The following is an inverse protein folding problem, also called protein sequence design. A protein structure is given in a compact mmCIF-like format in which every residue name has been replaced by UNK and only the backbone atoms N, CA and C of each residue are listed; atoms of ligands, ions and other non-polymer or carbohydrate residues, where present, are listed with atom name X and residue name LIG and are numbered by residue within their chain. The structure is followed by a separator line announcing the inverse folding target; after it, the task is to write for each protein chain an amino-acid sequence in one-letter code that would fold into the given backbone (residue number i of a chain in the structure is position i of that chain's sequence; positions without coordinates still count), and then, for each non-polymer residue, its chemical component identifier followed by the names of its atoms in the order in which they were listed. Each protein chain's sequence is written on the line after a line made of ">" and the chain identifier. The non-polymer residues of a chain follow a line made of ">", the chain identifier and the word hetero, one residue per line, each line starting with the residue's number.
data_IF_828573260098
#
_entry.id   IF_828573260098
#
_cell.length_a   1.000
_cell.length_b   1.000
_cell.length_c   1.000
_cell.angle_alpha   90.00
_cell.angle_beta   90.00
_cell.angle_gamma   90.00
#
_symmetry.space_group_name_H-M   'P 1'
#
loop_
_entity.id
_entity.type
_entity.pdbx_description
1 polymer ?
#
# COMPACT_ATOMS: atom_id res chain seq x y z
N UNK A 1 -24.76 -55.27 51.63
CA UNK A 1 -24.23 -53.45 51.37
C UNK A 1 -22.79 -53.23 50.77
N UNK A 2 -22.54 -52.69 49.61
CA UNK A 2 -21.81 -52.53 48.76
C UNK A 2 -21.86 -51.04 48.96
N UNK A 3 -20.19 -50.34 50.01
CA UNK A 3 -20.74 -48.80 49.27
C UNK A 3 -20.00 -48.45 48.22
N UNK A 4 -20.62 -47.58 47.02
CA UNK A 4 -19.79 -47.38 46.25
C UNK A 4 -18.77 -45.92 46.29
N UNK A 5 -17.56 -45.56 46.49
CA UNK A 5 -17.34 -44.05 46.71
C UNK A 5 -16.93 -43.65 45.32
N UNK A 6 -17.79 -42.44 44.79
CA UNK A 6 -17.85 -41.87 44.00
C UNK A 6 -16.48 -40.64 43.90
N UNK A 7 -15.24 -40.93 43.90
CA UNK A 7 -14.19 -40.13 43.55
C UNK A 7 -14.62 -38.52 42.33
N UNK A 8 -14.86 -37.73 42.45
CA UNK A 8 -15.23 -36.42 41.68
C UNK A 8 -13.56 -35.60 41.70
N UNK A 9 -13.23 -36.33 40.23
CA UNK A 9 -12.09 -35.33 39.72
C UNK A 9 -12.52 -33.93 39.48
N UNK A 10 -12.20 -32.66 40.50
CA UNK A 10 -12.39 -31.94 39.91
C UNK A 10 -11.08 -31.25 38.57
N UNK A 11 -11.44 -31.16 37.40
CA UNK A 11 -10.37 -30.14 37.18
C UNK A 11 -10.54 -29.13 36.93
N UNK A 12 -9.18 -28.57 37.55
CA UNK A 12 -9.41 -27.45 37.78
C UNK A 12 -9.28 -26.77 35.71
N UNK A 13 -9.60 -26.01 35.24
CA UNK A 13 -9.27 -25.20 33.91
C UNK A 13 -8.60 -24.47 34.47
N UNK A 14 -7.15 -24.68 33.98
CA UNK A 14 -6.53 -23.51 33.99
C UNK A 14 -6.78 -22.24 32.60
N UNK A 15 -7.67 -20.73 33.23
CA UNK A 15 -8.00 -19.91 32.27
C UNK A 15 -6.57 -19.28 31.90
N UNK A 16 -6.43 -19.30 30.81
CA UNK A 16 -5.41 -18.74 29.93
C UNK A 16 -5.74 -16.92 30.10
N UNK A 17 -4.25 -16.36 30.46
CA UNK A 17 -4.45 -15.40 31.04
C UNK A 17 -4.70 -14.63 29.49
N UNK A 18 -5.62 -13.15 29.42
CA UNK A 18 -5.37 -12.63 28.43
C UNK A 18 -4.28 -11.93 28.12
N UNK A 19 -3.28 -11.67 26.83
CA UNK A 19 -2.28 -10.92 26.38
C UNK A 19 -2.77 -9.29 26.58
N UNK A 20 -1.34 -8.81 27.22
CA UNK A 20 -1.37 -7.57 27.76
C UNK A 20 -0.42 -6.87 26.65
N UNK A 21 -1.04 -5.63 26.67
CA UNK A 21 -0.06 -4.56 25.52
C UNK A 21 1.73 -4.56 25.68
N UNK A 22 1.71 -4.40 26.63
CA UNK A 22 3.61 -4.68 26.93
C UNK A 22 4.21 -5.92 26.54
N UNK A 23 3.14 -7.26 26.31
CA UNK A 23 4.03 -8.99 26.40
C UNK A 23 3.80 -8.77 24.26
N UNK A 24 2.67 -7.67 23.98
CA UNK A 24 2.30 -8.21 22.03
C UNK A 24 3.21 -6.80 21.79
N UNK A 25 3.97 -5.99 22.52
CA UNK A 25 4.83 -4.37 22.12
C UNK A 25 5.81 -5.16 21.54
N UNK A 26 6.52 -5.01 20.29
CA UNK A 26 7.33 -5.10 20.23
C UNK A 26 7.77 -5.11 18.09
N UNK A 27 8.51 -5.63 17.58
CA UNK A 27 8.99 -6.09 16.19
C UNK A 27 9.32 -7.65 15.86
N UNK A 28 8.17 -7.36 15.05
CA UNK A 28 8.03 -8.96 14.17
C UNK A 28 7.90 -8.63 12.92
N UNK A 29 8.67 -9.99 12.22
CA UNK A 29 9.73 -10.04 10.73
C UNK A 29 8.51 -11.29 10.45
N UNK A 30 8.27 -10.90 9.24
CA UNK A 30 7.69 -11.88 8.24
C UNK A 30 8.47 -13.05 7.93
N UNK A 31 7.98 -14.71 8.03
CA UNK A 31 8.55 -15.83 7.80
C UNK A 31 8.01 -16.30 6.54
N UNK A 32 9.04 -17.26 5.78
CA UNK A 32 8.53 -18.38 5.00
C UNK A 32 8.12 -17.51 3.96
N UNK A 33 8.55 -16.50 3.34
CA UNK A 33 8.77 -15.59 1.91
C UNK A 33 9.74 -15.80 1.66
N UNK A 34 9.71 -16.46 0.51
CA UNK A 34 10.67 -15.83 -0.82
C UNK A 34 10.56 -14.31 -1.54
N UNK A 35 11.43 -13.40 -1.39
CA UNK A 35 11.73 -12.30 -2.35
C UNK A 35 10.43 -11.16 -1.77
N UNK A 36 10.14 -11.78 -0.83
CA UNK A 36 9.80 -10.61 -0.23
C UNK A 36 9.86 -10.49 1.59
N UNK A 37 10.57 -9.11 1.92
CA UNK A 37 10.61 -8.54 3.16
C UNK A 37 9.82 -7.92 3.70
N UNK A 38 9.45 -8.49 5.13
CA UNK A 38 7.96 -7.46 5.77
C UNK A 38 8.80 -7.46 7.22
N UNK A 39 8.37 -5.96 7.94
CA UNK A 39 8.35 -5.65 9.50
C UNK A 39 7.24 -4.96 10.03
N UNK A 40 6.79 -5.40 10.76
CA UNK A 40 5.59 -4.90 11.68
C UNK A 40 6.26 -4.22 13.13
N UNK A 41 5.92 -3.30 13.47
CA UNK A 41 6.67 -2.74 14.91
C UNK A 41 5.49 -2.49 15.88
N UNK A 42 5.11 -2.87 16.65
CA UNK A 42 4.08 -2.48 17.50
C UNK A 42 4.66 -1.83 18.82
N UNK A 43 4.58 -0.07 18.58
CA UNK A 43 4.98 0.44 19.84
C UNK A 43 4.34 0.07 20.93
N UNK A 44 5.01 0.02 22.25
CA UNK A 44 4.33 0.23 23.68
C UNK A 44 2.84 1.25 23.84
N UNK A 45 3.16 2.47 23.30
CA UNK A 45 2.45 3.89 23.26
C UNK A 45 1.07 3.35 22.39
N UNK A 46 1.02 2.28 21.53
CA UNK A 46 -0.13 2.28 20.62
C UNK A 46 0.03 2.91 19.40
N UNK A 47 0.82 2.76 19.18
CA UNK A 47 1.61 3.08 17.43
C UNK A 47 2.06 2.21 17.11
N UNK A 48 1.84 1.90 15.41
CA UNK A 48 2.96 0.73 14.64
C UNK A 48 3.06 1.82 13.42
N UNK A 49 4.31 0.57 13.10
CA UNK A 49 5.16 0.80 11.41
C UNK A 49 4.93 -0.19 11.01
N UNK A 50 4.88 -0.77 9.66
CA UNK A 50 4.58 -1.61 8.62
C UNK A 50 5.63 -0.89 7.53
N UNK A 51 6.15 -2.36 7.13
CA UNK A 51 7.41 -2.02 5.73
C UNK A 51 7.15 -3.58 4.84
N UNK A 52 6.82 -3.12 3.17
CA UNK A 52 7.19 -4.49 2.64
C UNK A 52 7.71 -4.20 1.76
N UNK A 53 8.35 -4.95 1.29
CA UNK A 53 9.45 -4.85 0.13
C UNK A 53 9.02 -5.99 -0.86
N UNK A 54 8.35 -6.23 -2.25
CA UNK A 54 8.76 -6.74 -3.18
C UNK A 54 8.98 -6.31 -4.20
N UNK A 55 10.06 -7.22 -4.96
CA UNK A 55 10.83 -6.74 -6.15
C UNK A 55 11.26 -5.23 -5.91
N UNK A 56 10.75 -4.22 -7.25
CA UNK A 56 11.11 -3.10 -7.07
C UNK A 56 10.59 -2.52 -6.40
N UNK A 57 9.13 -2.43 -5.76
CA UNK A 57 8.23 -1.48 -4.75
C UNK A 57 8.67 -2.16 -3.41
N UNK A 58 8.24 -0.96 -2.27
CA UNK A 58 8.46 -0.74 -1.18
C UNK A 58 7.02 -0.23 -0.73
N UNK A 59 6.51 -0.75 0.37
CA UNK A 59 5.48 -0.18 0.69
C UNK A 59 5.38 -0.41 2.14
N UNK A 60 4.61 1.17 2.68
CA UNK A 60 4.68 1.15 4.01
C UNK A 60 3.36 1.65 4.42
N UNK A 61 2.88 1.52 5.79
CA UNK A 61 2.03 1.96 6.61
C UNK A 61 2.44 2.17 8.22
N UNK A 62 1.19 3.64 8.82
CA UNK A 62 1.49 3.64 10.01
C UNK A 62 0.48 3.78 10.97
N UNK A 63 0.27 4.23 11.84
CA UNK A 63 -1.11 4.50 12.71
C UNK A 63 -1.24 3.67 14.36
N UNK A 64 -2.03 4.08 14.49
CA UNK A 64 -2.47 2.92 15.70
C UNK A 64 -2.81 1.40 15.92
N UNK A 65 -2.47 0.69 16.91
CA UNK A 65 -2.57 -0.45 17.10
C UNK A 65 -3.25 -0.75 18.15
N UNK A 66 -3.96 -1.61 18.82
CA UNK A 66 -4.89 -1.92 19.90
C UNK A 66 -4.88 -3.62 20.25
N UNK A 67 -5.15 -4.24 21.25
CA UNK A 67 -5.46 -5.63 21.49
C UNK A 67 -7.38 -5.41 21.53
N UNK A 68 -7.95 -6.48 20.95
CA UNK A 68 -9.17 -6.40 20.94
C UNK A 68 -9.39 -8.75 20.54
N UNK A 69 -10.11 -8.98 21.56
CA UNK A 69 -10.56 -10.15 21.47
C UNK A 69 -9.79 -10.78 20.94
N UNK A 70 -8.55 -11.08 21.60
CA UNK A 70 -7.41 -12.02 21.74
C UNK A 70 -6.57 -11.67 20.74
N UNK A 71 -6.87 -10.32 19.40
CA UNK A 71 -6.12 -10.13 18.55
C UNK A 71 -5.15 -8.79 18.79
N UNK A 72 -4.68 -8.06 17.35
CA UNK A 72 -3.58 -7.18 17.33
C UNK A 72 -4.76 -6.65 15.73
N UNK A 73 -5.06 -5.13 16.38
CA UNK A 73 -6.28 -4.49 15.25
C UNK A 73 -5.15 -3.55 15.16
N UNK A 74 -4.57 -3.37 13.88
CA UNK A 74 -4.44 -1.93 12.98
C UNK A 74 -4.97 -1.07 12.31
N UNK A 75 -4.90 0.28 12.57
CA UNK A 75 -5.56 1.41 12.01
C UNK A 75 -4.60 2.13 11.64
N UNK A 76 -4.74 2.50 10.10
CA UNK A 76 -3.66 3.45 9.29
C UNK A 76 -4.38 5.43 9.77
N UNK A 77 -3.72 6.38 10.26
CA UNK A 77 -4.11 7.51 10.57
C UNK A 77 -4.72 8.16 9.34
N UNK A 78 -6.39 8.59 9.10
CA UNK A 78 -7.03 9.37 8.62
C UNK A 78 -6.33 10.49 7.87
N UNK A 79 -5.75 10.44 7.01
CA UNK A 79 -4.46 11.80 6.04
C UNK A 79 -5.61 12.06 4.76
N UNK A 80 -6.34 12.61 4.59
CA UNK A 80 -6.47 13.17 3.17
C UNK A 80 -5.42 13.00 2.05
N UNK A 81 -5.24 12.32 1.47
CA UNK A 81 -4.34 11.83 0.45
C UNK A 81 -4.79 12.75 -0.90
N UNK A 82 -3.57 13.40 -1.38
CA UNK A 82 -3.69 14.05 -2.69
C UNK A 82 -4.00 12.73 -3.59
N UNK A 83 -4.78 12.70 -5.18
CA UNK A 83 -4.47 11.71 -6.13
C UNK A 83 -2.80 11.33 -5.81
N UNK A 84 -2.63 10.07 -6.68
CA UNK A 84 -0.99 9.90 -6.96
C UNK A 84 -0.10 10.71 -7.80
N UNK A 85 -1.36 11.10 -8.83
CA UNK A 85 -1.19 12.43 -9.87
C UNK A 85 -1.72 13.28 -10.08
N UNK A 86 -1.40 14.70 -9.88
CA UNK A 86 -1.70 16.42 -9.95
C UNK A 86 -1.21 16.66 -11.08
N UNK A 87 -2.35 17.20 -11.70
CA UNK A 87 -1.63 18.26 -13.11
C UNK A 87 -1.54 19.60 -12.68
N UNK A 88 -0.20 19.85 -12.63
CA UNK A 88 0.65 20.96 -11.96
C UNK A 88 0.91 22.36 -13.34
N UNK A 89 0.91 21.85 -14.52
CA UNK A 89 0.84 22.95 -15.48
C UNK A 89 0.38 22.50 -17.13
N UNK A 90 -0.06 23.03 -17.65
CA UNK A 90 -0.49 22.77 -18.84
C UNK A 90 -0.05 23.91 -19.94
N UNK A 91 0.03 23.79 -21.33
CA UNK A 91 0.58 24.92 -21.89
C UNK A 91 0.10 24.29 -23.64
N UNK A 92 0.00 25.13 -24.43
CA UNK A 92 -0.27 25.19 -25.72
C UNK A 92 0.57 23.99 -26.51
N UNK A 93 1.16 23.69 -25.86
CA UNK A 93 2.66 23.06 -26.42
C UNK A 93 3.56 23.97 -28.08
N UNK A 94 5.19 23.57 -28.37
CA UNK A 94 5.50 24.24 -29.12
C UNK A 94 6.17 23.20 -30.14
N UNK A 95 5.74 22.19 -29.54
CA UNK A 95 6.28 20.54 -30.66
C UNK A 95 5.20 20.03 -31.20
N UNK A 96 4.31 20.31 -31.65
CA UNK A 96 3.28 19.75 -32.76
C UNK A 96 2.96 18.19 -32.41
N UNK A 97 2.97 17.80 -31.38
CA UNK A 97 2.41 16.41 -30.52
C UNK A 97 2.06 17.17 -28.95
N UNK A 98 1.06 16.22 -28.65
CA UNK A 98 1.23 16.35 -27.33
C UNK A 98 2.53 15.20 -26.43
N UNK A 99 3.18 16.61 -25.38
CA UNK A 99 3.50 15.68 -24.49
C UNK A 99 3.52 15.43 -23.09
N UNK A 100 3.86 14.96 -22.58
CA UNK A 100 3.31 14.51 -20.85
C UNK A 100 4.12 14.26 -20.15
N UNK A 101 4.86 14.94 -19.07
CA UNK A 101 5.67 14.81 -17.93
C UNK A 101 5.03 14.70 -16.97
N UNK A 102 6.32 13.95 -16.43
CA UNK A 102 5.76 13.45 -14.77
C UNK A 102 6.82 13.80 -13.81
N UNK A 103 6.64 14.30 -13.08
CA UNK A 103 7.90 14.73 -12.43
C UNK A 103 7.68 14.43 -10.66
N UNK A 104 8.71 14.05 -10.09
CA UNK A 104 8.50 14.06 -8.28
C UNK A 104 8.26 14.99 -7.87
N UNK A 105 8.21 15.24 -6.65
CA UNK A 105 7.81 16.73 -5.51
C UNK A 105 9.39 17.69 -5.82
N UNK A 106 10.47 17.24 -6.04
CA UNK A 106 11.52 17.57 -6.21
C UNK A 106 12.12 18.61 -7.78
N UNK A 107 10.86 17.90 -8.46
CA UNK A 107 10.32 18.39 -9.71
C UNK A 107 11.67 17.65 -10.94
N UNK A 108 12.23 16.58 -10.50
CA UNK A 108 12.81 15.41 -11.23
C UNK A 108 12.10 14.96 -12.14
N UNK A 109 12.21 14.60 -13.11
CA UNK A 109 11.97 13.75 -14.05
C UNK A 109 11.73 12.09 -13.65
N UNK A 110 10.31 11.53 -13.59
CA UNK A 110 9.66 9.83 -13.34
C UNK A 110 9.87 9.58 -14.33
N UNK A 111 11.15 8.54 -14.70
CA UNK A 111 10.74 7.69 -15.74
C UNK A 111 9.65 5.90 -15.91
N UNK A 112 9.34 5.45 -16.59
CA UNK A 112 8.59 4.17 -16.40
C UNK A 112 7.24 4.07 -15.76
N UNK A 113 6.99 5.11 -16.03
CA UNK A 113 5.28 5.53 -16.02
C UNK A 113 4.50 5.19 -17.56
N UNK A 114 3.79 4.25 -17.34
CA UNK A 114 2.97 3.95 -18.97
C UNK A 114 1.87 5.42 -18.43
N UNK A 115 1.44 5.91 -19.76
CA UNK A 115 0.90 6.56 -20.01
C UNK A 115 -0.51 6.05 -21.11
N UNK A 116 -1.40 6.23 -21.37
CA UNK A 116 -2.45 5.97 -22.17
C UNK A 116 -3.54 7.34 -22.05
N UNK A 117 -2.66 8.14 -23.19
CA UNK A 117 -3.22 9.12 -23.54
C UNK A 117 -4.92 8.56 -24.26
N UNK A 118 -6.12 9.22 -24.09
CA UNK A 118 -7.77 9.26 -24.70
C UNK A 118 -7.90 9.97 -25.50
N UNK A 119 -7.68 10.67 -27.08
CA UNK A 119 -7.80 11.16 -28.01
C UNK A 119 -8.98 11.30 -28.79
N UNK A 120 -9.43 12.34 -29.71
CA UNK A 120 -10.79 12.04 -30.24
C UNK A 120 -10.33 11.16 -31.38
N UNK A 121 -9.33 10.41 -31.37
CA UNK A 121 -9.26 9.12 -32.54
C UNK A 121 -9.12 8.04 -31.85
N UNK A 122 -8.73 8.08 -30.76
CA UNK A 122 -9.05 6.63 -29.53
C UNK A 122 -7.73 6.72 -28.81
N UNK A 123 -7.47 5.85 -27.96
CA UNK A 123 -6.16 5.38 -27.14
C UNK A 123 -5.22 5.18 -28.32
N UNK A 124 -4.21 5.99 -27.24
CA UNK A 124 -2.49 5.88 -27.68
C UNK A 124 -1.80 6.05 -26.27
N UNK A 125 -0.75 4.82 -26.47
CA UNK A 125 -0.04 4.78 -25.52
C UNK A 125 1.64 5.23 -25.29
N UNK A 126 1.98 5.64 -24.80
CA UNK A 126 3.52 5.54 -24.55
C UNK A 126 4.34 5.62 -22.78
N UNK A 127 5.53 5.36 -22.43
CA UNK A 127 6.23 5.22 -21.33
C UNK A 127 7.01 6.70 -20.87
N UNK A 128 6.81 6.97 -20.11
CA UNK A 128 7.65 8.25 -19.79
C UNK A 128 9.65 7.31 -19.92
N UNK A 129 10.16 8.33 -20.13
CA UNK A 129 11.87 8.32 -20.21
C UNK A 129 12.03 8.74 -19.19
N UNK A 130 13.88 8.73 -19.17
CA UNK A 130 14.67 8.53 -17.97
C UNK A 130 14.22 10.40 -17.30
N UNK A 131 13.53 11.20 -18.44
CA UNK A 131 13.45 12.64 -17.89
C UNK A 131 12.31 12.79 -17.60
N UNK A 132 11.13 11.88 -17.57
CA UNK A 132 9.96 12.02 -17.45
C UNK A 132 8.66 12.40 -18.40
N UNK A 133 9.34 11.76 -19.52
CA UNK A 133 8.28 12.76 -20.52
C UNK A 133 7.79 11.17 -21.68
N UNK A 134 7.04 11.56 -21.52
CA UNK A 134 6.17 10.84 -22.45
C UNK A 134 5.72 11.18 -23.76
N UNK A 135 6.25 11.06 -25.09
CA UNK A 135 5.71 11.69 -26.43
C UNK A 135 4.29 10.71 -27.17
N UNK A 136 3.71 12.17 -27.31
CA UNK A 136 2.55 11.16 -28.28
C UNK A 136 2.36 12.33 -29.69
N UNK A 137 2.18 11.91 -30.59
CA UNK A 137 2.36 11.89 -32.39
C UNK A 137 1.58 13.15 -32.08
N UNK A 138 1.08 13.94 -33.69
CA UNK A 138 1.36 15.20 -33.82
C UNK A 138 -0.69 15.60 -33.99
N UNK A 139 -0.94 14.44 -34.43
CA UNK A 139 -2.62 14.40 -34.45
C UNK A 139 -3.76 14.02 -33.50
N UNK A 140 -3.15 14.14 -32.31
CA UNK A 140 -4.41 13.57 -31.21
C UNK A 140 -4.41 14.53 -30.29
N UNK A 141 -5.72 15.41 -30.70
CA UNK A 141 -6.60 16.17 -29.14
C UNK A 141 -6.71 14.98 -28.42
N UNK A 142 -5.91 15.82 -27.12
CA UNK A 142 -5.93 15.44 -25.76
C UNK A 142 -7.11 15.32 -25.49
N UNK A 143 -7.77 14.44 -24.81
CA UNK A 143 -8.90 14.34 -23.71
C UNK A 143 -8.91 13.62 -21.56
N UNK A 144 -7.95 12.69 -22.50
CA UNK A 144 -7.98 12.05 -21.34
C UNK A 144 -6.59 11.71 -20.64
N UNK A 145 -5.92 11.39 -19.66
CA UNK A 145 -4.55 10.29 -19.54
C UNK A 145 -5.42 9.98 -18.42
N UNK A 146 -4.79 8.45 -18.55
CA UNK A 146 -4.53 6.99 -17.57
C UNK A 146 -3.20 7.18 -17.47
N UNK A 147 -2.78 7.27 -16.03
CA UNK A 147 -0.61 6.59 -15.71
C UNK A 147 -1.67 5.10 -14.79
N UNK A 148 -0.26 4.54 -15.44
CA UNK A 148 0.24 3.47 -14.80
C UNK A 148 1.39 2.71 -14.32
N UNK A 149 1.56 2.38 -12.96
CA UNK A 149 2.82 2.22 -12.38
C UNK A 149 3.09 0.73 -11.96
N UNK A 150 3.45 0.28 -13.12
CA UNK A 150 3.47 -1.32 -12.86
C UNK A 150 4.50 -1.89 -11.45
N UNK A 151 5.29 -1.31 -11.04
CA UNK A 151 5.87 -2.18 -10.14
C UNK A 151 5.03 -1.91 -8.77
N UNK A 152 4.07 -1.04 -8.96
CA UNK A 152 2.72 -0.63 -7.47
C UNK A 152 1.66 -0.97 -7.76
N UNK A 153 1.18 -1.92 -9.19
CA UNK A 153 0.04 -2.36 -9.34
C UNK A 153 -0.80 -1.32 -9.62
N UNK A 154 -0.34 0.00 -9.56
CA UNK A 154 -1.46 1.05 -9.56
C UNK A 154 -1.67 1.63 -11.62
N UNK A 155 -3.06 1.53 -11.28
CA UNK A 155 -3.43 2.09 -12.37
C UNK A 155 -4.38 3.32 -11.88
N UNK A 156 -4.45 4.83 -12.35
CA UNK A 156 -5.64 5.71 -11.92
C UNK A 156 -6.92 5.83 -12.84
N UNK A 157 -7.83 6.75 -11.86
CA UNK A 157 -8.99 6.82 -12.87
C UNK A 157 -8.36 7.95 -14.13
N UNK A 158 -9.24 7.58 -14.89
CA UNK A 158 -8.51 9.13 -16.21
C UNK A 158 -9.24 10.46 -15.98
N UNK A 159 -7.38 11.07 -15.93
CA UNK A 159 -7.63 12.21 -15.96
C UNK A 159 -8.18 13.31 -16.94
N UNK A 160 -8.97 14.34 -16.72
CA UNK A 160 -9.45 14.86 -17.93
C UNK A 160 -8.24 15.93 -18.41
N UNK A 161 -7.84 16.33 -19.33
CA UNK A 161 -7.30 17.41 -20.24
C UNK A 161 -7.88 18.30 -20.97
N UNK A 162 -7.21 19.27 -20.74
CA UNK A 162 -7.73 20.40 -21.58
C UNK A 162 -7.22 20.51 -23.39
N UNK A 163 -8.47 20.20 -24.42
CA UNK A 163 -8.15 19.83 -25.84
C UNK A 163 -7.13 20.33 -26.56
N UNK A 164 -7.12 21.40 -26.27
CA UNK A 164 -6.56 23.27 -26.70
C UNK A 164 -4.96 23.11 -26.07
N UNK A 165 -4.35 22.24 -24.97
CA UNK A 165 -3.12 22.37 -24.64
C UNK A 165 -2.38 21.14 -25.01
N UNK A 166 -0.96 21.37 -25.45
CA UNK A 166 -0.36 19.85 -25.59
C UNK A 166 0.97 19.79 -25.10
N UNK A 167 1.17 20.49 -23.84
CA UNK A 167 2.05 20.03 -23.18
C UNK A 167 1.83 20.06 -21.77
N UNK A 168 1.69 18.92 -21.26
CA UNK A 168 1.43 18.61 -19.89
C UNK A 168 2.66 17.93 -18.78
N UNK A 169 2.00 18.84 -17.45
CA UNK A 169 3.31 18.37 -16.08
C UNK A 169 2.40 17.82 -14.74
N UNK A 170 2.16 17.00 -15.00
CA UNK A 170 1.83 16.02 -13.92
C UNK A 170 2.83 15.92 -12.78
N UNK A 171 2.87 16.17 -11.41
CA UNK A 171 3.34 15.87 -10.25
C UNK A 171 2.98 14.36 -9.74
N UNK A 172 4.00 13.32 -9.10
CA UNK A 172 3.57 12.33 -8.86
C UNK A 172 3.74 12.37 -7.22
N UNK A 173 2.65 11.55 -6.15
CA UNK A 173 2.66 11.76 -5.19
C UNK A 173 3.02 10.32 -5.11
N UNK A 174 4.64 9.99 -4.46
CA UNK A 174 4.88 8.93 -3.91
C UNK A 174 4.53 8.46 -2.69
N UNK A 175 3.76 9.28 -1.61
CA UNK A 175 3.11 8.19 -0.47
C UNK A 175 1.81 7.93 -0.83
N UNK A 176 0.97 8.66 -2.21
CA UNK A 176 -0.36 7.83 -2.41
C UNK A 176 0.12 6.61 -3.45
N UNK A 177 1.39 6.07 -3.29
CA UNK A 177 1.34 4.50 -4.07
C UNK A 177 2.37 4.19 -3.25
N UNK A 178 2.60 4.55 -2.08
CA UNK A 178 3.39 3.75 -1.38
C UNK A 178 3.52 3.35 -0.20
N UNK A 179 2.40 4.04 0.28
CA UNK A 179 1.78 4.21 1.44
C UNK A 179 0.09 2.97 1.77
N UNK A 180 0.43 1.77 2.54
CA UNK A 180 -0.70 1.07 2.60
C UNK A 180 -1.72 1.86 3.52
N UNK A 181 -3.23 1.18 3.65
CA UNK A 181 -3.87 2.08 4.87
C UNK A 181 -4.60 0.29 5.31
N UNK A 182 -4.27 0.55 6.27
CA UNK A 182 -5.23 -0.49 7.21
C UNK A 182 -6.37 -0.10 7.94
N UNK A 183 -7.65 -0.62 7.55
CA UNK A 183 -8.71 -0.39 7.96
C UNK A 183 -9.12 -1.54 9.20
N UNK A 184 -9.28 -1.39 10.08
CA UNK A 184 -9.64 -2.70 11.27
C UNK A 184 -9.19 -3.84 10.73
N UNK A 185 -7.74 -3.97 10.25
CA UNK A 185 -6.84 -4.57 9.81
C UNK A 185 -6.55 -5.67 11.43
N UNK A 186 -7.49 -7.19 11.12
CA UNK A 186 -6.69 -7.92 12.14
C UNK A 186 -6.08 -8.75 11.88
N UNK A 187 -4.83 -9.01 13.05
CA UNK A 187 -4.02 -10.36 13.06
C UNK A 187 -4.27 -10.98 14.41
N UNK A 188 -4.50 -12.02 13.87
CA UNK A 188 -4.67 -13.26 14.90
C UNK A 188 -3.21 -13.09 15.39
N UNK A 189 -2.94 -13.50 16.88
CA UNK A 189 -1.87 -13.65 17.58
C UNK A 189 -2.15 -15.43 18.38
N UNK A 190 -1.18 -15.74 18.55
CA UNK A 190 -0.49 -16.96 18.53
C UNK A 190 1.03 -17.36 19.65
N UNK A 191 1.02 -17.08 20.57
CA UNK A 191 2.29 -17.02 21.25
C UNK A 191 2.80 -15.89 20.50
N UNK A 192 4.03 -16.02 20.33
CA UNK A 192 4.85 -14.91 19.76
C UNK A 192 4.93 -14.36 17.92
N UNK A 193 3.62 -15.39 17.39
CA UNK A 193 3.72 -14.67 16.26
C UNK A 193 2.16 -14.16 16.04
N UNK A 194 1.89 -13.67 15.05
CA UNK A 194 1.10 -12.67 14.51
C UNK A 194 0.70 -12.71 12.70
N UNK A 195 -0.32 -13.97 12.66
CA UNK A 195 -0.98 -14.02 11.09
C UNK A 195 -1.80 -12.89 11.27
N UNK A 196 -1.58 -11.93 9.68
CA UNK A 196 -2.00 -11.33 8.77
C UNK A 196 -2.87 -12.15 7.59
N UNK A 197 -3.93 -12.10 7.26
CA UNK A 197 -4.31 -11.95 6.23
C UNK A 197 -4.65 -10.90 4.88
N UNK A 198 -3.63 -10.57 4.15
CA UNK A 198 -3.35 -9.34 3.31
C UNK A 198 -3.29 -9.81 2.10
N UNK A 199 -2.79 -10.87 1.25
CA UNK A 199 -3.34 -10.77 -0.39
C UNK A 199 -4.18 -12.30 -0.49
N UNK A 200 -5.03 -12.41 0.01
CA UNK A 200 -6.39 -13.23 -0.14
C UNK A 200 -6.64 -14.36 0.24
N UNK A 201 -7.64 -15.05 0.34
CA UNK A 201 -7.75 -16.39 1.33
C UNK A 201 -7.08 -17.20 1.56
N UNK A 202 -5.81 -17.55 1.38
CA UNK A 202 -5.13 -18.97 1.04
C UNK A 202 -3.42 -18.15 1.42
N UNK A 203 -3.21 -16.97 1.80
CA UNK A 203 -1.95 -16.90 1.75
C UNK A 203 -1.63 -16.02 2.94
N UNK A 204 -1.95 -16.66 4.33
CA UNK A 204 -1.41 -16.00 5.68
C UNK A 204 0.19 -15.63 5.42
N UNK A 205 0.26 -14.49 6.36
CA UNK A 205 1.80 -13.66 6.48
C UNK A 205 1.80 -13.61 8.00
N UNK A 206 2.62 -15.03 8.34
CA UNK A 206 3.34 -15.22 9.50
C UNK A 206 4.46 -14.12 9.91
N UNK A 207 4.26 -13.18 11.22
CA UNK A 207 4.90 -12.47 11.66
C UNK A 207 5.77 -12.74 12.85
N UNK A 208 6.74 -13.52 13.08
CA UNK A 208 7.18 -13.97 14.57
C UNK A 208 8.58 -12.85 15.03
N UNK A 209 7.61 -12.63 16.26
CA UNK A 209 8.68 -11.71 17.28
C UNK A 209 9.61 -11.75 17.80
N UNK A 210 10.78 -10.47 16.81
CA UNK A 210 12.48 -10.31 17.27
C UNK A 210 12.22 -11.08 18.47
N UNK A 211 13.69 -11.26 19.04
CA UNK A 211 14.51 -11.46 20.16
C UNK A 211 14.46 -10.27 20.52
#
# INVERSE_FOLDING_TARGET
>A
MRSWLFCLFAAAATAATAPTVPEVAGRYYLQHFHEVGSELLLKPDGGFQFVLSYGAADWWAKGSWRLQDGAVVLNSADENDPPPFRLVRSAAGKSGGVCIRVVGPNGRGVGNVDVSLQTDKGTVEARTDSSGVAHFGKKNAPQKAVFRVRAYDLETEPVALNPEQHDFTFEINSRAITELRFTEQRLSLSGRILTMHYWGPDQDMDYVKGQ
#
